data_IF_680694340993
#
_entry.id   IF_680694340993
#
_cell.length_a   1.000
_cell.length_b   1.000
_cell.length_c   1.000
_cell.angle_alpha   90.00
_cell.angle_beta   90.00
_cell.angle_gamma   90.00
#
_symmetry.space_group_name_H-M   'P 1'
#
loop_
_entity.id
_entity.type
_entity.pdbx_description
1 polymer ?
#
# COMPACT_ATOMS: atom_id res chain seq x y z
N UNK A 1 -3.55 -14.96 -5.82
CA UNK A 1 -3.88 -15.33 -7.12
C UNK A 1 -5.19 -15.02 -6.95
N UNK A 2 -5.84 -13.84 -7.78
CA UNK A 2 -7.25 -13.71 -7.89
C UNK A 2 -8.21 -14.06 -8.83
N UNK A 3 -8.75 -14.76 -8.71
CA UNK A 3 -9.66 -15.17 -9.79
C UNK A 3 -11.45 -14.81 -9.72
N UNK A 4 -11.79 -13.78 -9.49
CA UNK A 4 -12.93 -13.13 -8.82
C UNK A 4 -14.43 -13.47 -9.20
N UNK A 5 -14.89 -14.04 -8.01
CA UNK A 5 -16.32 -13.95 -8.86
C UNK A 5 -17.00 -13.20 -9.26
N UNK A 6 -16.47 -11.53 -8.71
CA UNK A 6 -17.44 -10.00 -8.98
C UNK A 6 -16.47 -9.02 -9.10
N UNK A 7 -16.60 -8.36 -10.23
CA UNK A 7 -15.81 -7.11 -10.91
C UNK A 7 -15.24 -6.44 -9.44
N UNK A 8 -14.10 -5.97 -9.64
CA UNK A 8 -13.35 -5.36 -8.49
C UNK A 8 -14.02 -4.01 -7.90
N UNK A 9 -14.03 -3.47 -7.22
CA UNK A 9 -14.56 -1.64 -7.30
C UNK A 9 -13.01 -0.79 -7.41
N UNK A 10 -13.23 0.52 -7.69
CA UNK A 10 -12.25 1.03 -7.89
C UNK A 10 -10.72 1.40 -6.78
N UNK A 11 -11.47 1.16 -5.36
CA UNK A 11 -10.67 0.93 -4.24
C UNK A 11 -10.21 -0.02 -4.20
N UNK A 12 -10.29 -1.41 -4.50
CA UNK A 12 -9.69 -2.48 -4.48
C UNK A 12 -8.88 -3.13 -5.72
N UNK A 13 -9.10 -2.19 -6.44
CA UNK A 13 -7.89 -1.66 -7.87
C UNK A 13 -6.77 -1.46 -7.34
N UNK A 14 -6.88 -0.03 -7.07
CA UNK A 14 -6.04 0.76 -6.52
C UNK A 14 -5.36 0.35 -5.37
N UNK A 15 -5.73 -0.68 -4.36
CA UNK A 15 -4.90 -1.12 -3.40
C UNK A 15 -4.17 -2.53 -4.08
N UNK A 16 -4.24 -3.10 -5.37
CA UNK A 16 -4.03 -4.13 -5.60
C UNK A 16 -2.30 -3.70 -6.11
N UNK A 17 -2.68 -2.60 -6.86
CA UNK A 17 -1.80 -2.27 -7.74
C UNK A 17 -0.57 -1.26 -6.77
N UNK A 18 -0.85 -0.90 -5.70
CA UNK A 18 -0.32 -0.56 -4.67
C UNK A 18 0.75 -1.51 -4.46
N UNK A 19 0.05 -2.89 -3.84
CA UNK A 19 0.51 -3.82 -3.51
C UNK A 19 1.53 -4.13 -4.22
N UNK A 20 1.40 -4.33 -5.39
CA UNK A 20 2.15 -4.50 -6.57
C UNK A 20 3.46 -3.46 -7.42
N UNK A 21 3.33 -2.47 -6.93
CA UNK A 21 4.24 -1.34 -6.74
C UNK A 21 5.23 -1.51 -5.71
N UNK A 22 4.88 -1.84 -4.23
CA UNK A 22 5.30 -1.94 -2.95
C UNK A 22 6.05 -3.77 -2.81
N UNK A 23 6.59 -3.94 -4.29
CA UNK A 23 7.14 -5.24 -4.43
C UNK A 23 6.37 -6.37 -4.27
N UNK A 24 5.13 -6.61 -4.11
CA UNK A 24 4.36 -7.51 -3.91
C UNK A 24 4.31 -8.48 -5.36
N UNK A 25 3.81 -9.91 -5.46
CA UNK A 25 3.71 -10.72 -6.53
C UNK A 25 2.42 -10.87 -6.33
N UNK A 26 1.36 -10.20 -7.66
CA UNK A 26 0.31 -10.88 -8.19
C UNK A 26 0.08 -11.96 -9.45
N UNK A 27 -0.87 -12.55 -8.82
CA UNK A 27 -1.14 -13.90 -9.85
C UNK A 27 -2.46 -13.92 -10.52
N UNK A 28 -2.62 -13.19 -11.49
CA UNK A 28 -4.06 -13.36 -12.32
C UNK A 28 -3.87 -14.53 -13.25
N UNK A 29 -5.31 -15.55 -12.70
CA UNK A 29 -6.10 -16.27 -13.12
C UNK A 29 -7.26 -16.14 -14.05
N UNK A 30 -7.60 -15.70 -15.46
CA UNK A 30 -8.57 -15.33 -16.10
C UNK A 30 -9.36 -16.57 -16.70
N UNK A 31 -10.46 -16.68 -17.15
CA UNK A 31 -11.34 -17.54 -18.41
C UNK A 31 -11.85 -16.77 -19.07
N UNK A 32 -12.47 -16.91 -20.45
CA UNK A 32 -12.24 -15.95 -21.26
C UNK A 32 -14.45 -15.86 -20.62
N UNK A 33 -14.52 -14.67 -20.52
CA UNK A 33 -16.09 -13.98 -19.83
C UNK A 33 -17.13 -15.18 -20.77
N UNK A 34 -17.79 -15.70 -20.05
CA UNK A 34 -19.17 -16.21 -20.13
C UNK A 34 -20.18 -15.01 -20.41
N UNK A 35 -20.94 -15.31 -21.33
CA UNK A 35 -22.55 -14.33 -21.60
C UNK A 35 -23.35 -14.21 -20.97
N UNK A 36 -23.68 -12.78 -19.77
CA UNK A 36 -24.56 -12.94 -19.14
C UNK A 36 -25.75 -12.22 -20.17
N UNK A 37 -26.63 -13.19 -19.88
CA UNK A 37 -27.74 -12.79 -20.70
C UNK A 37 -28.89 -11.88 -19.60
N UNK A 38 -28.78 -10.63 -20.00
CA UNK A 38 -29.75 -9.85 -18.96
C UNK A 38 -31.15 -9.56 -20.09
N UNK A 39 -31.93 -10.60 -19.45
CA UNK A 39 -33.48 -10.38 -19.91
C UNK A 39 -34.34 -9.29 -18.97
N UNK A 40 -34.31 -8.33 -19.76
CA UNK A 40 -35.39 -7.47 -19.53
C UNK A 40 -36.56 -7.42 -20.15
N UNK A 41 -37.84 -7.05 -19.67
CA UNK A 41 -39.41 -7.29 -19.96
C UNK A 41 -39.65 -6.74 -21.27
N UNK A 42 -38.48 -5.85 -22.26
CA UNK A 42 -38.98 -5.32 -23.88
C UNK A 42 -38.03 -6.49 -24.59
N UNK A 43 -37.18 -7.47 -24.25
CA UNK A 43 -36.00 -7.93 -25.31
C UNK A 43 -35.10 -8.31 -24.34
N UNK A 44 -34.06 -9.60 -24.99
CA UNK A 44 -32.64 -9.41 -24.28
C UNK A 44 -31.88 -8.47 -25.45
N UNK A 45 -30.76 -8.08 -24.49
CA UNK A 45 -29.97 -6.60 -25.17
C UNK A 45 -28.31 -7.58 -25.10
N UNK A 46 -27.25 -7.70 -25.93
CA UNK A 46 -26.23 -8.41 -25.47
C UNK A 46 -25.67 -6.89 -25.10
N UNK A 47 -25.08 -7.30 -23.90
CA UNK A 47 -24.10 -6.27 -23.28
C UNK A 47 -22.84 -6.66 -23.30
N UNK A 48 -21.40 -6.24 -23.78
CA UNK A 48 -20.38 -6.42 -23.66
C UNK A 48 -19.79 -7.01 -22.65
N UNK A 49 -19.82 -8.03 -22.73
CA UNK A 49 -18.93 -8.66 -21.01
C UNK A 49 -17.65 -8.42 -20.87
N UNK A 50 -17.15 -7.44 -21.21
CA UNK A 50 -15.78 -7.49 -20.54
C UNK A 50 -15.47 -8.30 -19.44
N UNK A 51 -13.57 -9.16 -19.71
CA UNK A 51 -13.59 -10.22 -18.76
C UNK A 51 -13.63 -9.47 -17.28
N UNK A 52 -13.83 -10.51 -16.22
CA UNK A 52 -14.24 -9.87 -15.01
C UNK A 52 -12.94 -9.82 -14.23
N UNK A 53 -11.60 -9.57 -14.81
CA UNK A 53 -10.63 -9.38 -14.65
C UNK A 53 -10.41 -8.16 -15.50
N UNK A 54 -10.95 -7.03 -16.36
CA UNK A 54 -11.02 -6.33 -17.56
C UNK A 54 -10.25 -5.53 -16.94
N UNK A 55 -11.16 -4.87 -15.66
CA UNK A 55 -10.54 -3.61 -14.66
C UNK A 55 -9.17 -3.36 -13.70
N UNK A 56 -9.06 -4.65 -13.28
CA UNK A 56 -8.00 -5.06 -13.01
C UNK A 56 -6.58 -5.42 -13.18
N UNK A 57 -6.66 -6.25 -14.45
CA UNK A 57 -5.69 -6.43 -15.25
C UNK A 57 -5.46 -5.09 -16.43
N UNK A 58 -6.39 -4.35 -16.23
CA UNK A 58 -6.18 -2.75 -17.16
C UNK A 58 -5.07 -1.99 -16.50
N UNK A 59 -5.53 -1.87 -14.97
CA UNK A 59 -4.85 -1.36 -14.31
C UNK A 59 -3.52 -2.20 -13.99
N UNK A 60 -3.13 -2.89 -13.99
CA UNK A 60 -2.21 -3.97 -13.76
C UNK A 60 -1.00 -4.28 -15.31
N UNK A 61 -1.76 -3.35 -16.47
CA UNK A 61 -1.07 -3.68 -17.36
C UNK A 61 -1.37 -4.79 -18.30
N UNK A 62 -2.38 -5.77 -18.16
CA UNK A 62 -2.75 -6.96 -18.99
C UNK A 62 -4.21 -6.74 -19.55
N UNK A 63 -4.26 -7.42 -20.12
CA UNK A 63 -5.54 -7.30 -21.43
C UNK A 63 -6.02 -9.07 -21.46
N UNK A 64 -7.35 -9.32 -20.97
CA UNK A 64 -7.88 -10.67 -20.64
C UNK A 64 -8.33 -10.65 -22.30
N UNK A 65 -8.45 -11.30 -23.14
CA UNK A 65 -9.22 -11.82 -23.82
C UNK A 65 -11.11 -12.12 -23.39
N UNK A 66 -11.58 -11.87 -24.20
CA UNK A 66 -13.51 -12.29 -23.68
C UNK A 66 -13.66 -13.63 -24.60
N UNK A 67 -12.89 -14.22 -25.64
CA UNK A 67 -13.30 -15.37 -26.27
C UNK A 67 -12.43 -16.58 -26.47
N UNK A 68 -12.97 -17.95 -26.30
CA UNK A 68 -11.83 -18.80 -26.14
C UNK A 68 -11.27 -19.64 -27.49
N UNK A 69 -10.32 -19.88 -26.93
CA UNK A 69 -9.57 -20.82 -28.34
C UNK A 69 -9.63 -21.86 -28.54
N UNK A 70 -9.56 -22.20 -29.65
CA UNK A 70 -9.63 -23.20 -30.10
C UNK A 70 -8.08 -24.14 -30.97
N UNK A 71 -7.87 -25.65 -31.12
CA UNK A 71 -7.22 -26.07 -32.43
C UNK A 71 -7.30 -27.57 -32.55
N UNK A 72 -7.90 -27.43 -33.92
CA UNK A 72 -7.79 -28.83 -34.33
C UNK A 72 -6.82 -29.88 -34.75
N UNK A 73 -5.90 -28.91 -34.67
CA UNK A 73 -4.51 -29.99 -34.88
C UNK A 73 -3.21 -30.05 -33.68
N UNK A 74 -3.39 -29.01 -32.52
CA UNK A 74 -2.53 -28.96 -31.51
C UNK A 74 -3.76 -29.58 -30.33
N UNK A 75 -4.09 -30.00 -29.81
CA UNK A 75 -5.01 -30.10 -28.52
C UNK A 75 -4.75 -31.46 -28.06
N UNK A 76 -4.99 -31.56 -26.56
CA UNK A 76 -5.44 -32.45 -25.59
C UNK A 76 -6.18 -33.38 -25.69
N UNK A 77 -6.66 -34.22 -27.07
CA UNK A 77 -7.58 -35.01 -27.32
C UNK A 77 -9.12 -34.16 -27.56
N UNK A 78 -9.35 -33.00 -27.51
CA UNK A 78 -10.34 -32.32 -27.86
C UNK A 78 -9.97 -30.79 -28.64
N UNK A 79 -10.55 -30.61 -29.50
CA UNK A 79 -10.36 -29.21 -30.23
C UNK A 79 -10.12 -27.87 -29.21
N UNK A 80 -10.76 -27.98 -27.84
CA UNK A 80 -10.76 -26.66 -26.82
C UNK A 80 -9.55 -26.57 -26.19
N UNK A 81 -9.09 -28.07 -25.55
CA UNK A 81 -7.96 -28.45 -25.17
C UNK A 81 -6.74 -27.88 -25.32
N UNK A 82 -6.31 -26.52 -25.73
CA UNK A 82 -5.27 -26.00 -26.57
C UNK A 82 -4.23 -26.45 -25.39
N UNK A 83 -3.36 -26.50 -26.79
CA UNK A 83 -1.70 -26.95 -25.87
C UNK A 83 -0.64 -25.77 -26.39
N UNK A 84 -0.15 -25.28 -25.15
CA UNK A 84 0.66 -24.04 -25.53
C UNK A 84 2.40 -23.94 -25.13
N UNK A 85 2.78 -23.34 -26.24
CA UNK A 85 4.50 -23.86 -25.77
C UNK A 85 5.27 -23.02 -25.07
N UNK A 86 5.88 -23.44 -23.64
CA UNK A 86 6.55 -22.34 -22.71
C UNK A 86 7.34 -21.85 -23.19
N UNK A 87 8.08 -20.42 -22.70
CA UNK A 87 9.15 -19.77 -22.64
C UNK A 87 9.85 -19.14 -21.81
N UNK A 88 11.41 -18.58 -21.75
CA UNK A 88 11.89 -18.13 -20.94
C UNK A 88 12.11 -19.28 -19.73
N UNK A 89 11.42 -19.12 -18.23
CA UNK A 89 11.27 -20.34 -17.69
C UNK A 89 10.97 -21.50 -17.59
N UNK A 90 9.95 -21.26 -18.47
CA UNK A 90 9.16 -22.50 -19.00
C UNK A 90 9.40 -22.86 -20.40
N UNK A 91 10.81 -22.77 -20.90
CA UNK A 91 11.29 -23.27 -21.83
C UNK A 91 11.18 -24.83 -22.35
N UNK A 92 11.08 -25.21 -23.23
CA UNK A 92 10.44 -26.82 -23.46
C UNK A 92 9.54 -27.46 -22.80
N UNK A 93 9.10 -26.52 -22.07
CA UNK A 93 8.05 -26.75 -21.73
C UNK A 93 6.52 -26.90 -22.54
N UNK A 94 5.34 -27.68 -22.20
CA UNK A 94 4.24 -27.50 -22.73
C UNK A 94 2.73 -27.98 -22.02
N UNK A 95 2.12 -26.61 -22.14
CA UNK A 95 1.47 -26.44 -21.31
C UNK A 95 -0.23 -26.85 -21.80
N UNK A 96 -1.27 -28.09 -21.21
CA UNK A 96 -2.26 -28.41 -21.52
C UNK A 96 -3.24 -27.18 -20.93
N UNK A 97 -4.02 -26.31 -21.81
CA UNK A 97 -5.10 -25.64 -21.21
C UNK A 97 -6.66 -26.02 -21.49
N UNK A 98 -7.69 -25.99 -20.91
CA UNK A 98 -8.87 -26.49 -20.80
C UNK A 98 -10.20 -25.01 -21.62
N UNK A 99 -10.31 -23.93 -20.56
CA UNK A 99 -10.87 -22.48 -21.12
C UNK A 99 -9.96 -21.35 -21.47
N UNK A 100 -9.14 -22.12 -22.11
CA UNK A 100 -7.67 -20.90 -22.43
C UNK A 100 -8.32 -19.63 -23.33
N UNK A 101 -8.24 -18.44 -22.81
CA UNK A 101 -8.31 -16.93 -23.44
C UNK A 101 -6.62 -16.42 -23.58
N UNK A 102 -6.73 -15.52 -24.57
CA UNK A 102 -5.65 -14.65 -25.24
C UNK A 102 -5.19 -14.22 -23.45
N UNK A 103 -3.96 -14.01 -23.70
CA UNK A 103 -3.82 -12.48 -22.07
C UNK A 103 -2.86 -11.87 -22.68
N UNK A 104 -2.58 -10.31 -23.26
CA UNK A 104 -1.74 -9.40 -23.52
C UNK A 104 -1.00 -8.52 -22.52
N UNK A 105 0.46 -8.55 -22.56
CA UNK A 105 0.93 -7.39 -21.71
C UNK A 105 1.90 -6.27 -22.78
N UNK A 106 1.38 -5.47 -22.86
CA UNK A 106 2.33 -4.10 -23.80
C UNK A 106 3.91 -4.60 -23.33
N UNK A 107 5.20 -4.52 -23.87
CA UNK A 107 6.31 -4.78 -22.95
C UNK A 107 6.75 -5.82 -22.14
N UNK A 108 5.44 -6.54 -21.93
CA UNK A 108 5.71 -8.08 -21.36
C UNK A 108 6.19 -9.48 -21.97
N UNK A 109 6.33 -9.98 -21.10
CA UNK A 109 7.22 -11.47 -21.21
C UNK A 109 5.98 -12.32 -21.66
N UNK A 110 6.22 -12.73 -22.87
CA UNK A 110 5.26 -14.05 -23.44
C UNK A 110 5.32 -15.31 -22.71
N UNK A 111 5.26 -16.28 -21.73
CA UNK A 111 5.77 -17.73 -20.95
C UNK A 111 5.37 -18.52 -21.43
N UNK A 112 3.53 -18.24 -22.22
CA UNK A 112 2.93 -19.48 -23.03
C UNK A 112 2.53 -19.07 -23.93
N UNK A 113 2.87 -19.34 -25.21
CA UNK A 113 2.21 -19.33 -26.26
C UNK A 113 1.62 -20.39 -27.23
N UNK A 114 0.18 -20.34 -27.69
CA UNK A 114 0.22 -21.54 -28.67
C UNK A 114 0.63 -21.67 -30.07
N UNK A 115 0.77 -22.95 -30.88
CA UNK A 115 1.18 -22.75 -31.91
C UNK A 115 -0.03 -21.80 -33.15
N UNK A 116 0.53 -21.93 -34.50
CA UNK A 116 -0.01 -21.06 -35.34
C UNK A 116 -1.41 -21.46 -35.91
N UNK A 117 -1.83 -22.92 -35.58
CA UNK A 117 -2.88 -23.72 -36.33
C UNK A 117 -4.00 -22.99 -35.10
N UNK A 118 -3.54 -22.03 -33.89
CA UNK A 118 -5.01 -21.66 -33.15
C UNK A 118 -5.43 -20.49 -33.70
N UNK A 119 -7.19 -20.65 -33.24
CA UNK A 119 -8.33 -20.06 -33.32
C UNK A 119 -9.01 -19.47 -32.52
N UNK A 120 -9.97 -18.22 -32.78
CA UNK A 120 -10.69 -17.94 -31.52
C UNK A 120 -12.15 -18.47 -31.77
N UNK A 121 -12.66 -18.69 -30.72
CA UNK A 121 -14.42 -18.75 -31.11
C UNK A 121 -14.73 -17.49 -32.36
N UNK A 122 -14.38 -16.56 -31.84
CA UNK A 122 -15.44 -15.12 -33.38
C UNK A 122 -14.45 -14.81 -34.10
N UNK A 123 -13.28 -14.77 -34.37
CA UNK A 123 -12.17 -14.53 -35.36
C UNK A 123 -12.31 -15.91 -36.68
N UNK A 124 -12.61 -15.17 -37.71
CA UNK A 124 -11.45 -16.50 -38.64
C UNK A 124 -10.21 -15.86 -38.57
N UNK A 125 -9.28 -16.29 -38.78
CA UNK A 125 -7.51 -16.84 -38.67
C UNK A 125 -7.08 -17.95 -37.54
N UNK A 126 -6.01 -18.46 -37.88
CA UNK A 126 -4.87 -19.35 -37.31
C UNK A 126 -3.54 -18.64 -37.04
N UNK A 127 -3.48 -18.40 -35.94
CA UNK A 127 -2.37 -17.79 -35.43
C UNK A 127 -1.80 -18.21 -34.11
N UNK A 128 -0.90 -18.04 -33.62
CA UNK A 128 -0.04 -18.06 -32.55
C UNK A 128 -0.34 -16.88 -31.66
N UNK A 129 -0.66 -17.50 -30.44
CA UNK A 129 -1.37 -16.40 -29.32
C UNK A 129 -0.94 -16.85 -27.89
N UNK A 130 -0.58 -15.39 -27.07
CA UNK A 130 -0.23 -15.79 -25.86
C UNK A 130 -1.20 -15.99 -24.89
N UNK A 131 -0.62 -16.64 -23.85
CA UNK A 131 -2.22 -17.61 -22.89
C UNK A 131 -1.60 -17.06 -21.39
N UNK A 132 -0.49 -17.03 -21.36
CA UNK A 132 0.23 -16.14 -19.97
C UNK A 132 1.35 -15.76 -20.56
N UNK A 133 1.27 -14.23 -19.34
CA UNK A 133 2.44 -13.56 -19.75
C UNK A 133 3.07 -13.06 -18.37
N UNK A 134 4.18 -12.42 -18.20
CA UNK A 134 4.74 -11.67 -17.04
C UNK A 134 5.23 -10.36 -17.17
N UNK A 135 4.50 -9.21 -16.18
CA UNK A 135 5.00 -8.02 -16.74
C UNK A 135 5.34 -7.50 -15.24
N UNK A 136 6.48 -7.10 -15.15
CA UNK A 136 6.80 -6.04 -13.28
C UNK A 136 6.40 -7.82 -12.36
N UNK A 137 5.88 -6.55 -11.58
CA UNK A 137 5.02 -8.08 -10.30
C UNK A 137 4.10 -8.69 -10.83
N UNK A 138 3.43 -8.53 -11.85
CA UNK A 138 2.18 -9.72 -12.47
C UNK A 138 2.40 -10.66 -13.08
N UNK A 139 2.27 -11.92 -13.22
CA UNK A 139 1.97 -12.41 -13.93
C UNK A 139 0.43 -12.91 -14.15
N UNK A 140 0.12 -13.04 -15.27
CA UNK A 140 -1.40 -13.50 -15.82
C UNK A 140 -2.12 -14.43 -16.88
N UNK A 141 -2.64 -15.43 -16.37
CA UNK A 141 -2.88 -16.59 -17.51
C UNK A 141 -4.14 -16.65 -17.71
N UNK A 142 -4.46 -17.09 -19.19
CA UNK A 142 -6.12 -17.14 -19.39
C UNK A 142 -6.52 -18.76 -19.27
N UNK A 143 -6.51 -19.14 -18.51
CA UNK A 143 -7.04 -20.78 -17.74
C UNK A 143 -6.93 -20.24 -16.81
N UNK A 144 -7.94 -21.05 -15.62
CA UNK A 144 -7.81 -20.89 -14.10
C UNK A 144 -7.69 -22.36 -14.30
N UNK A 145 -8.60 -23.41 -14.98
CA UNK A 145 -8.84 -24.76 -15.05
C UNK A 145 -7.45 -25.79 -14.91
N UNK A 146 -6.12 -25.58 -15.62
CA UNK A 146 -5.11 -26.53 -15.75
C UNK A 146 -4.80 -26.86 -14.57
N UNK A 147 -5.00 -25.87 -12.95
CA UNK A 147 -5.27 -26.05 -11.81
C UNK A 147 -6.09 -27.34 -10.56
N UNK A 148 -7.17 -27.71 -11.84
CA UNK A 148 -8.02 -28.46 -11.48
C UNK A 148 -8.22 -29.50 -11.37
N UNK A 149 -8.46 -30.63 -10.21
CA UNK A 149 -8.67 -32.16 -10.39
C UNK A 149 -7.52 -32.41 -11.03
N UNK A 150 -7.71 -33.16 -12.35
CA UNK A 150 -6.24 -34.22 -12.50
C UNK A 150 -5.03 -33.37 -13.00
N UNK A 151 -5.52 -32.31 -13.42
CA UNK A 151 -5.23 -31.51 -14.62
C UNK A 151 -3.56 -30.79 -14.54
N UNK A 152 -3.20 -30.99 -13.00
CA UNK A 152 -1.51 -30.21 -12.91
C UNK A 152 -0.82 -31.50 -13.27
N UNK A 153 -1.45 -32.59 -13.59
CA UNK A 153 -0.06 -33.70 -13.93
C UNK A 153 -0.47 -33.79 -15.42
N UNK A 154 -1.28 -32.86 -16.39
CA UNK A 154 -1.21 -33.37 -17.58
C UNK A 154 -0.55 -32.44 -18.46
N UNK A 155 0.62 -33.01 -19.29
CA UNK A 155 1.60 -32.24 -20.03
C UNK A 155 2.77 -32.00 -19.07
N UNK A 156 2.75 -30.66 -19.26
CA UNK A 156 3.99 -29.99 -18.05
C UNK A 156 3.09 -28.88 -17.38
N UNK A 157 2.22 -29.05 -17.51
CA UNK A 157 1.26 -28.35 -16.32
C UNK A 157 1.67 -27.79 -14.83
N UNK A 158 2.42 -29.28 -14.22
CA UNK A 158 3.05 -29.35 -12.89
C UNK A 158 4.57 -28.39 -13.18
N UNK A 159 4.96 -28.43 -14.16
CA UNK A 159 5.90 -27.11 -14.25
C UNK A 159 4.94 -25.59 -14.42
N UNK A 160 4.29 -25.31 -15.01
CA UNK A 160 3.78 -24.04 -15.19
C UNK A 160 2.90 -23.84 -13.74
N UNK A 161 2.69 -24.63 -12.98
CA UNK A 161 1.95 -24.39 -11.74
C UNK A 161 3.45 -24.08 -10.71
N UNK A 162 4.74 -25.07 -11.05
CA UNK A 162 5.34 -24.28 -9.96
C UNK A 162 6.13 -23.06 -10.07
N UNK A 163 5.79 -22.80 -11.53
CA UNK A 163 7.04 -21.16 -11.95
C UNK A 163 5.92 -20.14 -11.72
N UNK A 164 4.42 -20.23 -11.58
CA UNK A 164 3.80 -19.69 -11.03
C UNK A 164 3.97 -19.01 -9.20
N UNK A 165 3.86 -20.29 -9.03
CA UNK A 165 4.63 -20.65 -7.36
C UNK A 165 5.71 -19.57 -6.92
N UNK A 166 6.52 -20.15 -7.84
CA UNK A 166 7.94 -19.73 -7.39
C UNK A 166 8.10 -18.03 -7.53
N UNK A 167 7.18 -17.57 -8.72
CA UNK A 167 7.16 -16.05 -8.88
C UNK A 167 6.04 -15.48 -7.67
N UNK A 168 5.12 -16.35 -7.35
CA UNK A 168 4.58 -15.56 -6.24
C UNK A 168 5.18 -15.54 -4.41
N UNK A 169 5.93 -16.05 -4.72
CA UNK A 169 6.79 -16.78 -3.25
C UNK A 169 7.56 -15.31 -3.60
N UNK A 170 8.32 -15.23 -4.97
CA UNK A 170 9.83 -14.54 -5.06
C UNK A 170 9.24 -12.82 -4.93
N UNK A 171 8.87 -12.43 -4.15
CA UNK A 171 8.21 -10.82 -3.57
C UNK A 171 9.12 -10.78 -2.47
N UNK A 172 9.90 -9.46 -2.89
CA UNK A 172 10.82 -8.93 -1.73
C UNK A 172 10.04 -7.61 -1.32
N UNK A 173 8.61 -7.57 -0.55
CA UNK A 173 8.28 -6.26 -0.40
C UNK A 173 8.77 -5.28 0.18
N UNK A 174 9.15 -4.15 -0.42
CA UNK A 174 9.56 -2.97 0.32
C UNK A 174 8.84 -2.78 1.64
N UNK A 175 8.88 -3.48 2.30
CA UNK A 175 7.92 -3.03 3.77
C UNK A 175 8.52 -1.33 4.35
N UNK A 176 7.27 -0.97 4.39
CA UNK A 176 7.56 0.72 4.82
C UNK A 176 7.19 1.04 6.07
N UNK A 177 7.40 2.50 6.56
CA UNK A 177 6.80 2.70 8.20
C UNK A 177 5.31 2.14 8.45
N UNK A 178 4.73 2.45 7.57
CA UNK A 178 3.13 2.18 7.70
C UNK A 178 3.10 0.62 7.40
N UNK A 179 3.79 -0.31 7.64
CA UNK A 179 3.66 -1.54 7.41
C UNK A 179 4.69 -2.43 8.97
N UNK A 180 5.10 -1.23 9.92
CA UNK A 180 5.29 -1.94 11.46
C UNK A 180 3.98 -3.04 11.66
N UNK A 181 4.13 -3.70 12.59
CA UNK A 181 5.67 -4.44 12.92
C UNK A 181 6.81 -5.20 11.99
N UNK A 182 6.18 -5.06 11.08
CA UNK A 182 6.60 -6.11 9.67
C UNK A 182 8.29 -5.98 9.39
N UNK A 183 8.35 -4.77 9.35
CA UNK A 183 9.61 -4.66 8.65
C UNK A 183 11.31 -4.45 9.89
N UNK A 184 10.46 -4.99 11.04
CA UNK A 184 11.57 -5.00 11.74
C UNK A 184 12.12 -6.32 11.59
N UNK A 185 13.52 -6.67 12.28
CA UNK A 185 14.27 -8.17 12.30
C UNK A 185 12.96 -9.43 13.48
N UNK A 186 13.67 -10.41 13.13
CA UNK A 186 12.79 -11.51 13.83
C UNK A 186 13.31 -11.19 15.45
N UNK A 187 14.12 -10.59 16.09
CA UNK A 187 14.41 -10.43 17.52
C UNK A 187 15.05 -8.54 17.24
N UNK A 188 14.15 -7.54 17.38
CA UNK A 188 14.50 -6.76 17.58
C UNK A 188 14.83 -6.27 18.85
N UNK A 189 15.81 -5.22 19.28
CA UNK A 189 16.10 -4.55 20.64
C UNK A 189 15.59 -3.24 20.51
N UNK A 190 14.73 -3.15 21.25
CA UNK A 190 14.04 -2.29 21.76
C UNK A 190 14.28 -1.40 22.84
N UNK A 191 14.82 0.25 22.76
CA UNK A 191 15.90 0.84 23.36
C UNK A 191 15.30 2.00 23.94
N UNK A 192 15.44 2.41 25.12
CA UNK A 192 14.98 4.11 25.79
C UNK A 192 15.99 4.98 26.27
N UNK A 193 15.70 6.14 25.83
CA UNK A 193 17.43 7.24 25.81
C UNK A 193 17.14 7.66 27.27
N UNK A 194 15.91 7.65 27.97
CA UNK A 194 15.64 8.27 29.29
C UNK A 194 14.47 7.48 29.93
N UNK A 195 14.07 7.16 31.19
CA UNK A 195 13.62 6.91 32.11
C UNK A 195 11.68 7.15 31.97
N UNK A 196 11.47 8.20 31.54
CA UNK A 196 10.39 8.49 31.14
C UNK A 196 9.48 7.52 29.78
N UNK A 197 10.45 7.21 29.11
CA UNK A 197 9.84 6.92 27.96
C UNK A 197 9.98 4.88 27.98
N UNK A 198 10.51 4.34 29.47
CA UNK A 198 10.27 3.32 29.68
C UNK A 198 8.31 2.79 29.53
N UNK A 199 7.69 3.56 29.60
CA UNK A 199 6.13 2.51 29.32
C UNK A 199 6.20 2.53 28.25
N UNK A 200 6.13 3.76 27.34
CA UNK A 200 5.91 4.02 25.73
C UNK A 200 6.76 2.77 25.02
N UNK A 201 8.33 2.42 25.80
CA UNK A 201 8.70 1.93 25.31
C UNK A 201 8.41 -0.02 25.26
N UNK A 202 7.63 -0.38 26.95
CA UNK A 202 7.03 -1.19 27.13
C UNK A 202 5.90 -1.70 26.33
N UNK A 203 4.86 -0.24 25.78
CA UNK A 203 3.91 -0.77 25.05
C UNK A 203 4.31 -1.03 23.48
N UNK A 204 5.50 -0.56 22.96
CA UNK A 204 6.43 -0.80 21.60
C UNK A 204 6.52 -2.29 21.46
N UNK A 205 7.42 -2.79 22.73
CA UNK A 205 7.71 -3.99 22.93
C UNK A 205 6.09 -5.61 23.10
N UNK A 206 5.09 -4.87 23.74
CA UNK A 206 3.62 -5.73 23.63
C UNK A 206 3.40 -5.58 21.92
N UNK A 207 3.19 -4.64 21.21
CA UNK A 207 3.19 -4.90 20.35
C UNK A 207 3.90 -5.50 18.89
N UNK A 208 4.87 -5.59 19.36
CA UNK A 208 6.26 -6.40 18.59
C UNK A 208 5.74 -7.75 18.92
N UNK A 209 5.44 -8.31 20.17
CA UNK A 209 5.16 -9.24 20.40
C UNK A 209 3.89 -9.90 20.25
N UNK A 210 2.98 -9.65 19.86
CA UNK A 210 1.74 -9.05 19.11
C UNK A 210 1.94 -10.05 18.02
N UNK A 211 2.70 -9.08 17.14
CA UNK A 211 3.35 -9.84 15.97
C UNK A 211 3.98 -10.87 16.05
N UNK A 212 4.37 -12.13 17.39
CA UNK A 212 4.76 -12.96 16.87
C UNK A 212 6.77 -13.06 17.14
N UNK A 213 7.22 -12.10 17.61
CA UNK A 213 8.91 -11.22 17.16
C UNK A 213 8.64 -11.10 19.18
N UNK A 214 9.71 -12.32 19.50
CA UNK A 214 10.45 -11.74 20.96
C UNK A 214 10.96 -10.26 20.43
N UNK A 215 10.32 -9.67 21.08
CA UNK A 215 11.18 -8.22 21.42
C UNK A 215 11.95 -7.90 22.72
N UNK A 216 12.50 -7.61 22.92
CA UNK A 216 13.65 -7.09 24.48
C UNK A 216 13.36 -5.67 24.94
N UNK A 217 13.49 -5.40 25.46
CA UNK A 217 13.51 -4.06 26.14
C UNK A 217 15.04 -3.81 26.94
N UNK A 218 15.36 -2.81 26.88
CA UNK A 218 16.57 -2.09 27.06
C UNK A 218 16.63 -0.46 27.32
N UNK A 219 17.26 -0.22 28.36
CA UNK A 219 18.04 1.28 28.54
C UNK A 219 19.18 1.55 27.38
N UNK A 220 18.97 2.45 26.72
CA UNK A 220 20.35 3.24 26.40
C UNK A 220 21.23 3.27 27.08
N UNK A 221 22.54 2.50 27.20
CA UNK A 221 23.97 2.86 27.93
C UNK A 221 24.32 4.03 27.35
N UNK A 222 25.36 4.20 28.11
CA UNK A 222 26.32 5.61 27.65
C UNK A 222 27.55 5.79 26.81
N UNK A 223 27.31 4.87 25.30
CA UNK A 223 27.64 4.67 24.47
C UNK A 223 28.00 3.27 24.12
N UNK A 224 26.86 2.96 22.77
CA UNK A 224 26.49 2.22 22.05
C UNK A 224 26.37 2.24 20.72
N UNK A 225 27.40 2.40 19.80
CA UNK A 225 27.06 2.42 18.16
C UNK A 225 26.09 1.40 18.29
N UNK A 226 25.08 1.98 17.59
CA UNK A 226 23.68 0.86 17.46
C UNK A 226 24.44 -0.46 16.64
N UNK A 227 24.23 -1.61 17.18
CA UNK A 227 24.04 -2.55 16.49
C UNK A 227 22.47 -3.13 15.54
N UNK A 228 22.88 -3.68 14.23
CA UNK A 228 21.88 -3.92 13.71
C UNK A 228 21.20 -4.80 14.22
N UNK A 229 19.63 -4.47 14.22
CA UNK A 229 18.76 -4.86 14.97
C UNK A 229 18.38 -4.02 16.21
N UNK A 230 18.31 -2.75 16.04
CA UNK A 230 17.81 -1.34 17.03
C UNK A 230 16.60 -1.15 16.61
N UNK A 231 15.77 -0.88 17.68
CA UNK A 231 14.52 0.09 17.82
C UNK A 231 14.91 0.92 18.79
N UNK A 232 14.60 2.64 18.41
CA UNK A 232 15.01 3.61 19.37
C UNK A 232 13.75 4.63 19.95
N UNK A 233 13.24 4.32 20.71
CA UNK A 233 12.43 5.52 21.46
C UNK A 233 13.14 6.63 22.83
N UNK A 234 13.09 7.51 22.01
CA UNK A 234 13.83 8.98 22.38
C UNK A 234 13.37 9.75 22.65
N UNK A 235 13.81 11.28 22.81
CA UNK A 235 13.33 12.18 22.98
C UNK A 235 14.18 13.36 21.83
N UNK A 236 13.49 14.10 21.55
CA UNK A 236 14.30 15.03 20.80
C UNK A 236 15.87 15.78 21.16
N UNK A 237 15.11 16.00 22.88
CA UNK A 237 16.10 16.37 23.47
C UNK A 237 17.54 15.51 24.04
N UNK A 238 17.14 14.14 24.19
CA UNK A 238 18.16 13.17 24.37
C UNK A 238 19.06 12.99 22.92
N UNK A 239 18.43 12.78 21.61
CA UNK A 239 18.81 13.09 20.71
C UNK A 239 19.92 14.04 20.36
N UNK A 240 19.74 15.42 20.61
CA UNK A 240 20.83 16.45 20.64
C UNK A 240 21.62 15.97 21.28
N UNK A 241 21.52 16.05 22.63
CA UNK A 241 22.81 15.36 23.69
C UNK A 241 23.55 14.38 23.20
N UNK A 242 22.97 13.62 22.65
CA UNK A 242 23.63 12.22 22.50
C UNK A 242 25.11 12.01 20.79
N UNK A 243 24.35 13.25 20.18
CA UNK A 243 24.46 13.70 18.77
C UNK A 243 24.73 12.39 18.28
N UNK A 244 23.33 11.54 17.57
CA UNK A 244 22.95 10.62 16.69
C UNK A 244 23.02 10.42 15.42
N UNK A 245 24.04 11.08 14.62
CA UNK A 245 23.98 10.95 13.64
C UNK A 245 23.57 9.80 12.31
N UNK A 246 23.82 8.70 13.24
CA UNK A 246 23.12 7.39 12.64
C UNK A 246 21.62 7.26 12.58
N UNK A 247 21.20 8.07 13.04
CA UNK A 247 19.65 8.32 13.61
C UNK A 247 18.60 8.58 11.90
N UNK A 248 19.98 9.49 11.35
CA UNK A 248 18.99 10.09 9.80
C UNK A 248 18.47 11.17 10.22
N UNK A 249 18.10 11.60 11.82
CA UNK A 249 17.36 12.88 12.12
C UNK A 249 18.49 14.02 12.68
N UNK A 250 18.43 14.83 12.51
CA UNK A 250 18.75 16.54 12.76
C UNK A 250 18.07 16.73 13.37
N UNK A 251 18.21 17.38 14.85
CA UNK A 251 17.72 18.62 15.57
C UNK A 251 18.54 19.50 16.21
N UNK A 252 17.80 20.53 16.28
CA UNK A 252 18.20 21.90 16.67
C UNK A 252 17.53 22.28 18.20
N UNK A 253 18.09 23.11 18.77
CA UNK A 253 17.20 23.56 20.20
C UNK A 253 15.41 23.85 19.92
N UNK A 254 14.96 24.47 18.45
CA UNK A 254 13.66 24.27 18.54
C UNK A 254 13.39 23.72 17.18
N UNK A 255 13.96 22.86 15.78
CA UNK A 255 13.30 22.18 14.63
C UNK A 255 14.09 20.66 14.93
N UNK A 256 13.62 20.26 13.92
CA UNK A 256 13.57 18.47 13.87
C UNK A 256 14.20 18.71 12.02
N UNK A 257 14.73 18.11 11.65
CA UNK A 257 14.70 17.79 10.25
C UNK A 257 15.23 15.85 9.96
N UNK A 258 14.62 15.75 8.90
CA UNK A 258 14.93 14.35 8.60
C UNK A 258 14.21 14.25 7.26
N UNK A 259 14.83 13.51 6.52
CA UNK A 259 14.28 12.72 4.82
C UNK A 259 12.81 13.04 4.96
N UNK A 260 12.84 13.99 4.15
CA UNK A 260 11.03 14.54 3.65
C UNK A 260 10.60 15.55 4.79
N UNK A 261 11.22 16.31 5.36
CA UNK A 261 10.24 16.59 6.67
C UNK A 261 11.20 17.83 7.87
N UNK A 262 11.15 19.16 7.24
CA UNK A 262 12.04 20.27 8.24
C UNK A 262 10.57 20.68 8.96
N UNK A 263 10.70 20.85 10.39
CA UNK A 263 9.78 21.28 11.09
C UNK A 263 9.78 21.98 12.16
N UNK A 264 8.98 22.56 13.10
CA UNK A 264 9.18 22.89 14.46
C UNK A 264 9.01 21.46 15.56
N UNK A 265 9.86 21.39 16.73
CA UNK A 265 9.60 20.20 17.60
C UNK A 265 8.96 20.23 18.24
N UNK A 266 8.06 21.54 18.57
CA UNK A 266 6.83 22.18 19.81
C UNK A 266 5.65 21.49 18.41
N UNK A 267 5.06 20.22 18.87
CA UNK A 267 3.90 19.80 18.36
C UNK A 267 3.85 18.47 18.15
N UNK A 268 5.44 18.17 17.75
CA UNK A 268 5.59 16.80 16.89
C UNK A 268 6.29 15.78 17.34
N UNK A 269 6.15 14.49 16.63
CA UNK A 269 6.71 13.41 16.88
C UNK A 269 6.86 13.12 15.79
N UNK A 270 8.36 11.91 15.54
CA UNK A 270 8.77 11.41 14.08
C UNK A 270 9.20 10.12 14.22
N UNK A 271 8.33 9.35 13.50
CA UNK A 271 8.73 7.93 12.72
C UNK A 271 9.93 7.31 12.19
N UNK A 272 10.75 7.57 12.36
CA UNK A 272 11.56 7.06 10.92
C UNK A 272 12.23 5.94 10.75
N UNK A 273 13.02 5.57 9.55
CA UNK A 273 13.64 3.98 9.47
C UNK A 273 15.24 4.22 8.92
N UNK A 274 16.16 4.71 9.72
CA UNK A 274 17.51 5.44 8.78
C UNK A 274 17.93 4.35 7.98
N UNK A 275 18.63 5.01 6.98
CA UNK A 275 20.02 3.91 6.13
C UNK A 275 20.58 3.85 7.28
N UNK A 276 21.04 2.91 8.21
CA UNK A 276 21.97 2.47 9.43
C UNK A 276 21.65 1.14 9.83
N UNK A 277 22.31 1.19 11.09
CA UNK A 277 21.89 0.04 12.02
C UNK A 277 20.77 0.24 12.63
N UNK A 278 20.08 1.27 12.84
CA UNK A 278 19.21 1.47 13.60
C UNK A 278 17.69 1.02 12.39
N UNK A 279 16.53 -0.26 12.51
CA UNK A 279 16.09 -0.29 12.40
C UNK A 279 14.26 0.95 12.29
N UNK A 280 14.27 1.42 13.12
CA UNK A 280 13.16 2.13 13.53
C UNK A 280 13.55 3.02 14.51
N UNK A 281 13.13 4.85 14.59
CA UNK A 281 13.35 5.62 15.53
C UNK A 281 12.43 6.14 15.71
N UNK A 282 11.97 6.44 16.65
CA UNK A 282 10.22 6.95 17.34
C UNK A 282 10.86 8.11 18.29
N UNK A 283 10.95 9.45 17.85
CA UNK A 283 11.34 10.53 18.44
C UNK A 283 10.14 11.70 18.71
N UNK A 284 10.29 12.02 19.85
CA UNK A 284 9.61 12.90 20.21
C UNK A 284 9.82 14.27 21.17
N UNK A 285 8.71 15.20 20.76
CA UNK A 285 9.46 16.82 21.91
C UNK A 285 9.02 15.67 23.64
N UNK A 286 8.74 15.03 23.72
CA UNK A 286 8.12 14.70 25.26
C UNK A 286 7.95 13.22 25.75
N UNK A 287 8.09 12.14 26.35
CA UNK A 287 7.69 11.19 26.95
C UNK A 287 6.00 10.52 26.64
N UNK A 288 5.37 11.68 26.94
CA UNK A 288 3.91 11.36 26.38
C UNK A 288 3.44 11.58 24.99
N UNK A 289 3.96 12.23 24.10
CA UNK A 289 4.01 12.32 23.03
C UNK A 289 4.95 11.02 22.27
N UNK A 290 5.79 10.34 22.90
CA UNK A 290 6.57 9.08 22.57
C UNK A 290 5.51 8.14 22.39
N UNK A 291 4.91 7.99 23.60
CA UNK A 291 3.40 7.20 24.23
C UNK A 291 2.48 7.28 22.71
N UNK A 292 1.58 8.29 22.67
CA UNK A 292 0.74 8.72 21.57
C UNK A 292 1.44 8.15 19.96
N UNK A 293 2.68 7.99 20.26
CA UNK A 293 2.84 7.26 18.50
C UNK A 293 3.03 6.05 18.80
N UNK A 294 3.38 5.78 19.59
CA UNK A 294 3.74 3.95 20.06
C UNK A 294 2.32 3.10 19.47
N UNK A 295 0.80 4.16 20.20
CA UNK A 295 -0.36 3.20 20.39
C UNK A 295 -0.91 3.41 18.68
N UNK A 296 -0.25 5.35 18.17
CA UNK A 296 -0.72 5.01 16.71
C UNK A 296 0.34 4.50 15.45
N UNK A 297 1.64 3.38 16.28
CA UNK A 297 2.05 2.48 15.84
C UNK A 297 1.52 1.52 15.72
N UNK A 298 0.67 1.05 17.12
CA UNK A 298 0.20 -0.11 17.57
C UNK A 298 -1.43 -0.43 17.17
N UNK A 299 -2.12 0.58 16.76
CA UNK A 299 -3.62 0.42 15.73
C UNK A 299 -3.45 0.78 14.40
N UNK A 300 -2.63 1.59 14.06
CA UNK A 300 -1.96 1.68 12.45
C UNK A 300 -2.51 3.06 11.76
N UNK A 301 -3.24 3.88 12.66
CA UNK A 301 -3.27 5.44 12.63
C UNK A 301 -2.10 5.73 11.83
N UNK A 302 -0.96 5.44 12.58
CA UNK A 302 0.01 6.28 11.44
C UNK A 302 0.64 6.37 10.08
N UNK A 303 -0.15 5.57 9.29
CA UNK A 303 -0.49 5.02 7.91
C UNK A 303 -1.05 6.32 7.33
N UNK A 304 -2.21 7.14 7.99
CA UNK A 304 -2.53 8.83 7.56
C UNK A 304 -1.82 9.98 7.75
N UNK A 305 -0.50 9.33 8.50
CA UNK A 305 0.73 10.45 8.97
C UNK A 305 1.88 9.96 8.22
N UNK A 306 1.86 9.28 7.18
CA UNK A 306 2.99 8.34 6.47
C UNK A 306 3.19 9.83 5.12
N UNK A 307 4.69 10.28 5.40
CA UNK A 307 5.43 10.91 4.36
C UNK A 307 6.42 10.61 3.48
N UNK A 308 6.60 9.38 3.73
CA UNK A 308 7.61 8.63 2.87
C UNK A 308 7.14 7.03 3.30
N UNK A 309 7.80 6.25 2.69
CA UNK A 309 8.06 4.66 2.78
C UNK A 309 8.72 4.69 4.47
N UNK A 310 9.62 5.73 4.54
CA UNK A 310 10.72 5.45 5.73
C UNK A 310 10.60 6.22 6.65
N UNK A 311 9.27 7.55 6.57
CA UNK A 311 8.89 8.56 8.13
C UNK A 311 7.52 8.97 7.72
N UNK A 312 7.58 8.88 9.02
CA UNK A 312 6.02 9.39 9.27
C UNK A 312 5.93 10.81 10.44
N UNK A 313 5.27 11.40 10.43
CA UNK A 313 5.26 12.49 11.17
C UNK A 313 3.59 12.91 11.97
N UNK A 314 3.62 13.06 13.34
CA UNK A 314 2.49 12.86 14.04
C UNK A 314 2.74 14.45 14.45
N UNK A 315 1.33 15.45 14.53
CA UNK A 315 0.99 16.33 15.17
C UNK A 315 0.46 15.63 16.60
N UNK A 316 0.82 14.77 17.76
CA UNK A 316 0.17 14.12 18.29
C UNK A 316 -1.00 15.43 19.28
N UNK A 317 -1.87 15.28 19.73
CA UNK A 317 -2.12 16.29 20.73
C UNK A 317 -1.92 16.06 21.70
N UNK A 318 -1.67 17.48 22.24
CA UNK A 318 -1.34 17.67 23.73
C UNK A 318 -2.48 17.27 24.22
N UNK A 319 -2.69 16.42 25.09
CA UNK A 319 -4.13 17.01 26.42
C UNK A 319 -3.50 18.38 26.69
N UNK A 320 -5.19 18.16 26.68
CA UNK A 320 -5.59 19.71 27.59
C UNK A 320 -5.64 19.92 28.79
N UNK A 321 -3.99 20.81 29.30
CA UNK A 321 -4.13 20.78 30.71
C UNK A 321 -5.02 20.63 31.35
N UNK A 322 -5.66 20.21 32.48
CA UNK A 322 -6.63 20.08 33.17
C UNK A 322 -7.25 21.38 33.66
N UNK A 323 -7.69 22.32 32.59
CA UNK A 323 -8.03 23.57 33.69
C UNK A 323 -9.30 23.60 34.36
N UNK A 324 -8.79 23.43 35.91
CA UNK A 324 -9.75 23.83 36.52
C UNK A 324 -10.53 24.57 36.63
N UNK A 325 -11.66 24.29 37.00
CA UNK A 325 -13.38 25.31 36.79
C UNK A 325 -12.82 26.76 37.48
N UNK A 326 -12.53 27.84 37.19
CA UNK A 326 -12.78 29.19 37.04
C UNK A 326 -14.45 29.26 37.15
N UNK A 327 -14.99 29.31 37.85
CA UNK A 327 -16.41 29.87 37.94
C UNK A 327 -16.37 30.94 37.08
N UNK A 328 -17.53 31.51 36.64
CA UNK A 328 -17.78 32.81 35.52
C UNK A 328 -18.39 33.79 36.70
N UNK A 329 -17.96 35.08 36.60
CA UNK A 329 -18.22 36.28 37.71
C UNK A 329 -19.54 36.69 37.06
N UNK A 330 -20.59 36.33 37.99
CA UNK A 330 -22.03 37.10 38.09
C UNK A 330 -22.13 38.55 37.29
N UNK A 331 -23.39 38.20 36.50
CA UNK A 331 -23.10 39.64 35.31
C UNK A 331 -23.99 40.87 36.77
N UNK A 332 -22.81 42.13 35.97
CA UNK A 332 -23.27 43.17 36.62
C UNK A 332 -24.24 43.69 35.46
N UNK A 333 -25.02 44.26 35.78
CA UNK A 333 -26.06 45.63 34.84
C UNK A 333 -25.32 46.47 33.73
N UNK A 334 -26.24 46.43 32.12
CA UNK A 334 -25.38 47.32 31.31
C UNK A 334 -26.00 48.60 31.80
N UNK A 335 -25.43 49.37 31.80
CA UNK A 335 -25.89 51.05 31.92
C UNK A 335 -26.88 51.61 30.56
N UNK A 336 -27.78 52.89 30.90
CA UNK A 336 -28.25 53.01 29.58
C UNK A 336 -27.71 54.15 28.34
N UNK A 337 -28.32 54.46 27.45
CA UNK A 337 -27.60 55.04 26.70
C UNK A 337 -27.70 56.86 26.53
N UNK A 338 -26.47 57.46 25.76
CA UNK A 338 -26.62 59.02 25.84
C UNK A 338 -27.62 59.32 24.90
N UNK A 339 -28.35 60.17 25.40
CA UNK A 339 -29.26 61.21 24.34
C UNK A 339 -28.60 62.06 23.80
N UNK A 340 -29.17 62.29 22.30
CA UNK A 340 -28.34 63.27 21.21
C UNK A 340 -28.32 64.89 21.71
N UNK A 341 -27.48 65.37 20.97
CA UNK A 341 -28.12 66.87 20.57
C UNK A 341 -27.47 67.34 19.32
N UNK A 342 -28.71 67.17 18.65
CA UNK A 342 -28.80 67.82 17.06
C UNK A 342 -27.96 69.64 17.61
N UNK A 343 -27.17 69.71 16.29
CA UNK A 343 -27.53 70.80 15.58
C UNK A 343 -26.75 71.61 14.61
N UNK A 344 -27.54 71.36 13.45
CA UNK A 344 -26.99 72.65 12.38
C UNK A 344 -26.19 73.07 12.33
N UNK A 345 -25.52 73.30 10.91
CA UNK A 345 -25.73 74.46 9.84
C UNK A 345 -25.47 73.85 8.53
N UNK A 346 -26.42 74.88 7.92
CA UNK A 346 -26.47 74.70 6.27
C UNK A 346 -25.13 75.20 5.40
N UNK A 347 -26.14 74.75 3.93
CA UNK A 347 -24.63 74.89 2.80
C UNK A 347 -24.49 75.94 1.86
N UNK A 348 -23.58 75.77 1.19
CA UNK A 348 -23.27 76.57 -0.39
C UNK A 348 -22.82 78.04 0.15
N UNK A 349 -22.06 78.83 -0.41
CA UNK A 349 -21.86 78.97 -2.03
C UNK A 349 -20.58 79.43 -2.18
N UNK A 350 -19.88 79.58 -3.41
CA UNK A 350 -18.75 79.20 -4.34
C UNK A 350 -18.29 80.81 -4.62
N UNK A 351 -16.79 81.16 -4.49
CA UNK A 351 -16.42 81.98 -5.66
C UNK A 351 -14.88 81.56 -5.53
N UNK A 352 -14.14 81.59 -6.45
CA UNK A 352 -12.94 82.72 -6.64
C UNK A 352 -13.08 83.39 -7.73
N UNK A 353 -12.44 84.38 -8.31
CA UNK A 353 -11.72 84.86 -9.23
C UNK A 353 -10.73 85.53 -9.02
N UNK A 354 -9.35 85.57 -9.28
CA UNK A 354 -7.92 86.83 -9.10
C UNK A 354 -7.92 87.24 -7.30
#
# INVERSE_FOLDING_TARGET
>A
MIDPAFPHSPEQVTAVESFADDGGRVVLLGEPTRVDVATGPFGGSLVDVRSRLGRLGDGLGVAFGTDYLYDEVNNEGNYKRVLADGRGDLDDARAALYTATTVEAPGGERLLVTPETTRLSVQSGARRRPVAVRTGNVVAVGDTTFLTGAKPVVADNGRLARVIAAFAVGGDRIRDVADFPYFLPDEPRIRYSSAGLLDATKDLAREVRASGRPGGVAPTGRSVAPRRTEVLVTTFEDLERTNAPETGIEVTATTVSVPGYDGSRNGVAVVHRPEGPVDLVVAASSPERAAAVVRALGDGSIREETLSSRTAVTAAPAEEDGGGVTEPPTGGEPAPPPTGNESASSPERVSPLV
#
